data_IF_584490163385
#
_entry.id   IF_584490163385
#
_cell.length_a   1.000
_cell.length_b   1.000
_cell.length_c   1.000
_cell.angle_alpha   90.00
_cell.angle_beta   90.00
_cell.angle_gamma   90.00
#
_symmetry.space_group_name_H-M   'P 1'
#
loop_
_entity.id
_entity.type
_entity.pdbx_description
1 polymer ?
#
# COMPACT_ATOMS: atom_id res chain seq x y z
N UNK A 1 -5.83 -5.45 36.89
CA UNK A 1 -6.13 -5.63 36.32
C UNK A 1 -5.99 -5.98 34.95
N UNK A 2 -5.94 -6.30 34.86
CA UNK A 2 -5.25 -6.72 33.83
C UNK A 2 -5.89 -6.07 32.85
N UNK A 3 -6.16 -6.42 32.65
CA UNK A 3 -6.88 -6.05 31.54
C UNK A 3 -6.14 -4.83 30.97
N UNK A 4 -5.53 -4.73 31.54
CA UNK A 4 -5.02 -3.44 31.21
C UNK A 4 -3.94 -3.90 30.46
N UNK A 5 -3.54 -4.92 30.84
CA UNK A 5 -2.60 -5.66 30.58
C UNK A 5 -3.02 -6.52 29.11
N UNK A 6 -3.67 -5.56 28.85
CA UNK A 6 -4.50 -6.21 27.30
C UNK A 6 -3.57 -5.78 26.34
N UNK A 7 -2.77 -6.54 26.01
CA UNK A 7 -1.84 -5.87 24.84
C UNK A 7 -2.61 -5.52 23.79
N UNK A 8 -2.38 -4.63 23.05
CA UNK A 8 -2.78 -3.97 22.60
C UNK A 8 -2.19 -4.85 21.38
N UNK A 9 -3.55 -5.31 20.47
CA UNK A 9 -3.49 -6.26 19.01
C UNK A 9 -4.03 -5.20 17.50
N UNK A 10 -3.53 -5.61 17.31
CA UNK A 10 -4.10 -4.75 15.85
C UNK A 10 -3.80 -5.81 14.32
N UNK A 11 -5.24 -5.69 13.96
CA UNK A 11 -4.93 -6.48 12.34
C UNK A 11 -4.27 -5.76 11.76
N UNK A 12 -2.94 -6.41 10.50
CA UNK A 12 -2.31 -5.87 9.93
C UNK A 12 -2.81 -7.06 8.97
N UNK A 13 -2.80 -6.57 7.36
CA UNK A 13 -2.27 -7.13 6.22
C UNK A 13 -1.57 -6.93 5.46
N UNK A 14 -1.06 -8.17 5.14
CA UNK A 14 0.19 -8.44 4.55
C UNK A 14 -0.32 -8.15 2.44
N UNK A 15 0.35 -7.52 1.73
CA UNK A 15 -0.01 -6.83 0.61
C UNK A 15 1.60 -7.48 -0.10
N UNK A 16 0.74 -8.21 -1.28
CA UNK A 16 2.56 -8.73 -1.81
C UNK A 16 2.46 -7.89 -3.00
N UNK A 17 3.64 -7.45 -3.38
CA UNK A 17 3.81 -6.85 -4.30
C UNK A 17 4.61 -7.61 -5.23
N UNK A 18 5.37 -7.40 -6.42
CA UNK A 18 6.23 -8.06 -7.44
C UNK A 18 7.50 -8.40 -6.66
N UNK A 19 7.95 -7.55 -5.79
CA UNK A 19 9.25 -7.75 -4.85
C UNK A 19 8.99 -7.43 -4.06
N UNK A 20 8.26 -7.32 -3.15
CA UNK A 20 8.33 -7.38 -1.88
C UNK A 20 7.06 -7.68 -1.11
N UNK A 21 6.79 -7.57 0.17
CA UNK A 21 5.33 -7.72 0.90
C UNK A 21 5.22 -6.54 1.64
N UNK A 22 3.90 -6.61 1.66
CA UNK A 22 4.17 -4.98 2.59
C UNK A 22 3.31 -5.10 3.50
N UNK A 23 3.28 -4.48 5.18
CA UNK A 23 2.57 -4.80 5.60
C UNK A 23 1.34 -3.28 6.45
N UNK A 24 0.71 -3.26 6.33
CA UNK A 24 -0.36 -2.43 6.77
C UNK A 24 -1.62 -2.27 7.61
N UNK A 25 -2.10 -1.55 8.02
CA UNK A 25 -3.16 -1.96 9.39
C UNK A 25 -4.15 -2.32 8.42
N UNK A 26 -5.13 -3.22 8.99
CA UNK A 26 -6.42 -3.80 8.23
C UNK A 26 -7.22 -2.22 7.83
N UNK A 27 -7.20 -1.01 8.48
CA UNK A 27 -7.90 -0.63 8.61
C UNK A 27 -7.68 0.89 7.43
N UNK A 28 -6.88 0.72 6.64
CA UNK A 28 -5.65 1.22 5.41
C UNK A 28 -6.28 0.79 5.06
N UNK A 29 -7.02 -0.04 4.35
CA UNK A 29 -7.19 -0.77 3.40
C UNK A 29 -9.15 -0.62 3.14
N UNK A 30 -9.89 0.07 2.03
CA UNK A 30 -11.15 0.23 2.35
C UNK A 30 -11.87 -0.96 1.73
N UNK A 31 -11.42 -1.64 0.13
CA UNK A 31 -11.42 -2.34 -0.07
C UNK A 31 -10.43 -3.34 -0.90
N UNK A 32 -10.70 -4.53 -1.45
CA UNK A 32 -10.05 -5.21 -2.56
C UNK A 32 -10.76 -5.54 -4.00
N UNK A 33 -10.46 -4.97 -4.75
CA UNK A 33 -10.94 -5.15 -6.47
C UNK A 33 -9.94 -5.48 -7.55
N UNK A 34 -10.86 -5.87 -8.33
CA UNK A 34 -10.52 -6.51 -9.71
C UNK A 34 -9.42 -5.64 -10.24
N UNK A 35 -8.39 -5.90 -11.08
CA UNK A 35 -7.68 -5.06 -11.88
C UNK A 35 -8.02 -4.79 -13.16
N UNK A 36 -9.25 -4.03 -13.48
CA UNK A 36 -9.75 -3.93 -14.43
C UNK A 36 -10.75 -2.89 -14.85
N UNK A 37 -10.31 -2.65 -16.80
CA UNK A 37 -10.77 -1.03 -16.91
C UNK A 37 -9.93 0.25 -16.18
N UNK A 38 -8.89 -0.29 -16.46
CA UNK A 38 -8.01 0.90 -16.01
C UNK A 38 -7.65 1.96 -16.89
N UNK A 39 -8.25 3.40 -16.80
CA UNK A 39 -7.97 3.93 -17.88
C UNK A 39 -6.15 4.69 -17.66
N UNK A 40 -5.14 4.37 -18.76
CA UNK A 40 -3.76 4.35 -18.42
C UNK A 40 -3.58 5.89 -18.72
N UNK A 41 -2.66 5.76 -17.90
CA UNK A 41 -1.85 7.58 -17.68
C UNK A 41 -1.03 7.62 -18.67
N UNK A 42 -0.96 8.87 -19.34
CA UNK A 42 -0.21 8.80 -20.58
C UNK A 42 0.89 10.50 -20.25
N UNK A 43 1.98 9.97 -20.52
CA UNK A 43 3.23 10.74 -20.67
C UNK A 43 3.59 10.83 -18.71
N UNK A 44 3.37 9.93 -17.83
CA UNK A 44 3.26 9.90 -17.04
C UNK A 44 4.67 8.39 -16.71
N UNK A 45 4.88 8.56 -15.12
CA UNK A 45 6.08 8.07 -14.88
C UNK A 45 5.47 6.40 -14.34
N UNK A 46 6.11 4.93 -14.83
CA UNK A 46 6.12 4.10 -14.75
C UNK A 46 4.55 3.44 -13.60
N UNK A 47 5.13 4.46 -12.37
CA UNK A 47 4.76 3.42 -11.32
C UNK A 47 2.52 4.02 -11.39
N UNK A 48 2.79 5.23 -11.91
CA UNK A 48 1.64 5.71 -12.16
C UNK A 48 0.51 4.91 -13.21
N UNK A 49 -0.02 3.79 -13.40
CA UNK A 49 -0.54 3.37 -13.93
C UNK A 49 -1.62 3.78 -14.44
N UNK A 50 -2.66 4.78 -14.09
CA UNK A 50 -3.77 5.87 -14.50
C UNK A 50 -4.60 5.66 -13.52
N UNK A 51 -5.87 5.88 -13.80
CA UNK A 51 -7.01 5.86 -12.85
C UNK A 51 -8.09 4.44 -13.02
N UNK A 52 -8.81 4.32 -11.99
CA UNK A 52 -9.80 3.14 -11.64
C UNK A 52 -10.77 3.71 -11.29
N UNK A 53 -11.72 3.38 -11.65
CA UNK A 53 -13.22 3.91 -11.20
C UNK A 53 -13.89 3.09 -10.22
N UNK A 54 -14.14 3.45 -8.89
CA UNK A 54 -14.53 3.07 -8.04
C UNK A 54 -15.91 4.11 -7.50
N UNK A 55 -17.03 3.11 -6.75
CA UNK A 55 -17.87 4.17 -6.18
C UNK A 55 -18.02 5.30 -6.59
N UNK A 56 -18.48 5.88 -7.63
CA UNK A 56 -18.58 7.25 -8.80
C UNK A 56 -17.59 7.87 -8.37
N UNK A 57 -16.40 7.26 -8.11
CA UNK A 57 -14.97 7.98 -7.94
C UNK A 57 -13.79 7.70 -9.35
N UNK A 58 -13.30 8.51 -9.62
CA UNK A 58 -12.13 7.71 -10.35
C UNK A 58 -11.01 8.31 -9.10
N UNK A 59 -10.04 7.11 -9.20
CA UNK A 59 -9.18 6.94 -8.13
C UNK A 59 -7.32 6.76 -9.02
N UNK A 60 -6.60 7.52 -8.51
CA UNK A 60 -4.94 7.32 -9.07
C UNK A 60 -4.71 5.65 -8.79
N UNK A 61 -4.46 5.10 -9.90
CA UNK A 61 -3.65 3.78 -9.48
C UNK A 61 -2.22 3.53 -9.55
N UNK A 62 -1.35 3.60 -8.62
CA UNK A 62 -0.10 3.43 -8.39
C UNK A 62 0.49 2.07 -8.12
N UNK A 63 1.82 1.67 -8.43
CA UNK A 63 2.77 0.32 -8.05
C UNK A 63 3.74 1.31 -7.63
N UNK A 64 4.28 0.86 -6.20
CA UNK A 64 5.05 1.18 -5.24
C UNK A 64 6.22 0.43 -5.59
N UNK A 65 6.26 -0.91 -6.32
CA UNK A 65 7.52 -1.46 -6.88
C UNK A 65 8.00 -0.40 -8.13
N UNK A 66 7.47 0.33 -8.60
CA UNK A 66 7.80 1.44 -9.68
C UNK A 66 8.75 2.25 -9.39
N UNK A 67 8.23 2.96 -8.14
CA UNK A 67 8.35 3.80 -7.63
C UNK A 67 9.92 4.83 -7.98
N UNK A 68 10.66 3.48 -7.50
CA UNK A 68 12.09 3.89 -7.44
C UNK A 68 12.96 3.70 -8.81
N UNK A 69 12.63 2.92 -9.11
CA UNK A 69 13.79 2.03 -10.44
C UNK A 69 12.40 2.80 -11.94
N UNK A 70 11.32 3.08 -11.98
CA UNK A 70 10.36 3.60 -12.94
C UNK A 70 10.81 2.75 -13.59
N UNK A 71 9.98 1.24 -13.20
CA UNK A 71 10.63 0.06 -14.67
C UNK A 71 9.07 -0.11 -14.98
N UNK A 72 8.56 -0.71 -15.87
CA UNK A 72 7.25 -1.23 -16.66
C UNK A 72 6.71 -2.49 -15.31
N UNK A 73 5.53 -2.26 -14.30
CA UNK A 73 4.86 -3.22 -14.03
C UNK A 73 4.32 -4.75 -14.10
N UNK A 74 4.42 -5.44 -13.70
CA UNK A 74 3.93 -7.20 -14.08
C UNK A 74 2.54 -6.92 -13.03
N UNK A 75 1.51 -7.12 -14.76
CA UNK A 75 0.13 -7.09 -13.87
C UNK A 75 -0.28 -8.92 -13.79
N UNK A 76 0.78 -9.84 -14.12
CA UNK A 76 0.31 -11.08 -13.64
C UNK A 76 -0.68 -11.00 -12.55
N UNK A 77 -1.33 -11.83 -11.86
CA UNK A 77 -2.13 -11.80 -10.86
C UNK A 77 -2.65 -10.84 -10.29
N UNK A 78 -2.56 -9.65 -11.00
CA UNK A 78 -2.89 -8.07 -10.42
C UNK A 78 -4.07 -8.00 -9.59
N UNK A 79 -4.72 -7.63 -8.39
CA UNK A 79 -5.78 -7.01 -7.97
C UNK A 79 -5.37 -5.52 -7.65
N UNK A 80 -5.99 -5.10 -6.91
CA UNK A 80 -6.19 -3.63 -6.47
C UNK A 80 -6.71 -3.26 -5.06
N UNK A 81 -5.91 -2.47 -3.82
CA UNK A 81 -6.66 -2.78 -3.02
C UNK A 81 -6.67 -0.48 -2.84
N UNK A 82 -7.70 -0.83 -2.21
CA UNK A 82 -8.60 0.90 -2.19
C UNK A 82 -7.51 1.44 -0.96
N UNK A 83 -7.21 2.50 -1.19
CA UNK A 83 -6.56 2.58 0.39
C UNK A 83 -7.23 3.82 1.08
N UNK A 84 -7.27 4.21 2.27
CA UNK A 84 -7.57 5.19 2.86
C UNK A 84 -7.04 6.38 3.27
N UNK A 85 -6.68 7.55 2.55
CA UNK A 85 -5.86 8.60 2.76
C UNK A 85 -6.00 8.77 3.60
N UNK A 86 -4.91 9.38 4.41
CA UNK A 86 -4.40 9.95 5.54
C UNK A 86 -3.77 11.52 5.60
N UNK A 87 -3.75 12.09 4.43
CA UNK A 87 -3.09 13.07 4.45
C UNK A 87 -4.20 14.30 4.42
N UNK A 88 -5.57 13.95 5.06
CA UNK A 88 -6.37 15.33 5.23
C UNK A 88 -6.86 16.30 4.32
N UNK A 89 -6.33 15.78 2.63
CA UNK A 89 -6.93 16.65 1.76
C UNK A 89 -8.34 16.62 1.48
N UNK A 90 -9.12 17.82 1.35
CA UNK A 90 -10.59 18.14 1.69
C UNK A 90 -11.36 17.11 0.59
N UNK A 91 -10.46 17.21 -0.87
CA UNK A 91 -11.20 16.24 -1.62
C UNK A 91 -10.41 14.62 -2.66
N UNK A 92 -9.63 14.74 -1.41
CA UNK A 92 -8.86 13.21 -1.87
C UNK A 92 -9.01 12.40 -0.67
N UNK A 93 -9.77 11.28 -0.50
CA UNK A 93 -10.31 10.59 0.23
C UNK A 93 -9.65 8.89 0.01
N UNK A 94 -9.29 8.60 -1.15
CA UNK A 94 -9.19 7.24 -1.38
C UNK A 94 -7.81 7.29 -2.87
N UNK A 95 -6.92 6.38 -2.28
CA UNK A 95 -6.41 5.86 -3.67
C UNK A 95 -5.99 4.40 -3.98
N UNK A 96 -5.43 4.10 -5.04
CA UNK A 96 -5.62 3.06 -5.61
C UNK A 96 -4.52 1.83 -5.40
N UNK A 97 -3.94 1.05 -4.94
CA UNK A 97 -3.03 0.44 -5.21
C UNK A 97 -2.72 -0.88 -5.94
N UNK A 98 -1.83 -1.38 -6.75
CA UNK A 98 -1.83 -2.70 -6.85
C UNK A 98 -1.02 -3.35 -6.17
N UNK A 99 -1.38 -4.87 -6.12
CA UNK A 99 -0.73 -5.73 -5.64
C UNK A 99 -1.31 -7.25 -6.23
N UNK A 100 -0.49 -7.80 -5.87
CA UNK A 100 -0.67 -9.47 -6.75
C UNK A 100 -1.42 -10.56 -5.79
N UNK A 101 -2.16 -11.24 -5.88
CA UNK A 101 -3.08 -12.05 -5.00
C UNK A 101 -3.77 -11.34 -4.05
N UNK A 102 -4.59 -12.22 -3.09
CA UNK A 102 -5.34 -11.56 -1.99
C UNK A 102 -4.22 -11.20 -1.11
N UNK A 103 -4.54 -10.36 0.08
CA UNK A 103 -4.08 -10.01 1.28
C UNK A 103 -4.20 -10.89 2.39
N UNK A 104 -3.38 -11.03 2.81
CA UNK A 104 -3.05 -12.34 3.92
C UNK A 104 -3.21 -11.53 5.64
N UNK A 105 -4.34 -11.48 6.17
CA UNK A 105 -4.72 -11.13 7.51
C UNK A 105 -3.45 -11.85 8.91
N UNK A 106 -3.10 -10.91 9.37
CA UNK A 106 -2.12 -11.52 10.65
C UNK A 106 -1.88 -10.42 11.62
N UNK A 107 -1.89 -10.64 13.10
CA UNK A 107 -2.02 -10.53 14.12
C UNK A 107 -1.27 -9.30 14.63
N UNK A 108 -0.77 -8.37 15.09
CA UNK A 108 0.31 -7.84 15.27
C UNK A 108 0.50 -7.09 16.89
N UNK A 109 1.39 -7.42 17.04
CA UNK A 109 1.29 -6.90 19.00
C UNK A 109 2.25 -6.19 19.26
N UNK A 110 2.91 -5.64 20.45
CA UNK A 110 4.13 -5.07 20.70
C UNK A 110 5.69 -6.30 20.16
N UNK A 111 5.65 -7.59 19.78
CA UNK A 111 6.55 -8.34 19.85
C UNK A 111 6.81 -8.79 19.00
N UNK A 112 6.11 -7.80 17.94
CA UNK A 112 6.52 -7.14 16.30
C UNK A 112 8.33 -7.25 16.07
N UNK A 113 8.84 -7.86 15.99
CA UNK A 113 10.57 -7.51 15.20
C UNK A 113 10.71 -6.53 14.57
N UNK A 114 11.39 -5.44 14.93
CA UNK A 114 11.93 -5.08 13.67
C UNK A 114 13.21 -5.46 13.40
N UNK A 115 13.45 -4.71 12.17
CA UNK A 115 14.91 -5.36 11.53
C UNK A 115 15.49 -4.18 10.94
N UNK A 116 16.09 -3.28 11.62
CA UNK A 116 17.07 -2.43 11.78
C UNK A 116 17.96 -2.49 10.75
N UNK A 117 18.58 -3.98 10.24
CA UNK A 117 19.88 -3.93 9.41
C UNK A 117 18.78 -3.87 8.04
N UNK A 118 17.75 -4.40 8.00
CA UNK A 118 17.12 -4.27 6.76
C UNK A 118 17.15 -3.19 5.78
N UNK A 119 17.55 -3.06 4.63
CA UNK A 119 18.01 -1.66 4.04
C UNK A 119 16.54 -1.49 3.49
N UNK A 120 16.12 -0.06 3.70
CA UNK A 120 14.77 0.54 3.18
C UNK A 120 14.68 1.12 1.94
N UNK A 121 13.74 0.78 0.88
CA UNK A 121 13.44 1.67 -0.09
C UNK A 121 12.89 2.97 -0.37
N UNK A 122 12.82 3.21 -1.38
CA UNK A 122 12.32 4.59 -1.16
C UNK A 122 10.44 4.36 -0.88
N UNK A 123 10.00 5.23 0.05
CA UNK A 123 8.63 5.10 0.57
C UNK A 123 8.74 4.25 1.41
N UNK A 124 9.66 3.41 2.12
CA UNK A 124 9.43 2.63 3.49
C UNK A 124 10.15 3.56 4.32
N UNK A 125 9.18 2.48 5.83
CA UNK A 125 9.69 3.34 6.55
C UNK A 125 10.25 2.61 7.61
N UNK A 126 9.89 1.73 7.52
CA UNK A 126 10.30 0.31 8.24
C UNK A 126 10.78 -1.53 7.75
N UNK A 127 11.20 -1.77 8.37
CA UNK A 127 11.07 -3.28 8.08
C UNK A 127 10.91 -4.48 9.06
N UNK A 128 9.95 -5.41 8.92
CA UNK A 128 9.38 -6.33 10.35
C UNK A 128 9.89 -7.69 9.77
N UNK A 129 9.47 -8.71 10.81
CA UNK A 129 9.94 -10.16 10.63
C UNK A 129 8.47 -10.54 10.94
N UNK A 130 7.78 -11.20 9.84
CA UNK A 130 6.54 -11.93 10.01
C UNK A 130 6.41 -13.22 9.59
N UNK A 131 6.62 -14.10 10.83
CA UNK A 131 6.57 -15.64 10.50
C UNK A 131 7.67 -15.98 9.52
N UNK A 132 9.23 -15.20 9.59
CA UNK A 132 10.03 -15.28 8.93
C UNK A 132 10.17 -14.70 7.88
N UNK A 133 9.29 -14.18 7.42
CA UNK A 133 9.12 -13.34 6.01
C UNK A 133 9.55 -11.94 6.65
N UNK A 134 10.36 -11.03 5.47
CA UNK A 134 10.54 -9.16 5.44
C UNK A 134 9.39 -8.98 4.93
N UNK A 135 8.85 -8.05 6.13
CA UNK A 135 7.69 -6.98 5.38
C UNK A 135 8.10 -5.93 5.46
N UNK A 136 7.42 -4.73 4.88
CA UNK A 136 7.91 -3.17 4.83
C UNK A 136 6.70 -2.71 5.27
N UNK A 137 6.94 -2.08 6.02
CA UNK A 137 5.81 -0.76 6.72
C UNK A 137 6.16 0.03 5.35
N UNK A 138 4.86 0.75 4.33
CA UNK A 138 4.74 1.77 3.46
C UNK A 138 4.55 3.22 3.64
N UNK A 139 5.57 3.85 3.33
CA UNK A 139 5.01 5.41 3.65
C UNK A 139 3.73 5.99 3.38
N UNK A 140 2.52 5.67 3.31
CA UNK A 140 1.23 6.03 2.87
C UNK A 140 1.22 7.39 2.71
N UNK A 141 1.99 8.51 3.32
CA UNK A 141 1.46 9.75 3.34
C UNK A 141 2.40 10.27 2.43
N UNK A 142 3.51 10.05 2.59
CA UNK A 142 4.70 9.45 1.25
C UNK A 142 3.67 9.40 -0.53
N UNK A 143 3.46 8.56 -0.66
CA UNK A 143 2.63 7.90 -1.93
C UNK A 143 1.61 9.36 -1.70
N UNK A 144 0.70 9.71 -0.99
CA UNK A 144 -0.02 10.49 -1.31
C UNK A 144 0.40 12.18 -1.92
N UNK A 145 2.12 11.98 -1.28
CA UNK A 145 2.21 13.00 -1.79
C UNK A 145 3.12 13.36 -2.95
N UNK A 146 3.65 12.45 -3.37
CA UNK A 146 3.94 11.91 -4.98
C UNK A 146 2.66 12.03 -5.76
N UNK A 147 1.61 11.74 -5.48
CA UNK A 147 0.33 12.06 -6.10
C UNK A 147 -0.37 13.83 -6.22
N UNK A 148 0.25 14.37 -4.96
CA UNK A 148 0.07 15.54 -5.20
C UNK A 148 1.42 16.88 -6.01
N UNK A 149 2.27 16.12 -5.90
CA UNK A 149 3.37 16.63 -6.71
C UNK A 149 3.12 16.36 -8.26
N UNK A 150 1.74 15.81 -8.85
CA UNK A 150 1.65 15.39 -10.17
C UNK A 150 0.09 16.07 -10.05
N UNK A 151 -0.07 16.36 -9.49
CA UNK A 151 -1.48 17.32 -9.39
C UNK A 151 -2.25 16.60 -9.61
N UNK A 152 -2.28 15.29 -8.89
CA UNK A 152 -3.75 14.66 -9.39
C UNK A 152 -4.86 14.84 -8.12
N UNK A 153 -4.05 15.23 -6.77
CA UNK A 153 -5.35 15.31 -6.04
C UNK A 153 -4.53 16.62 -5.10
#
# INVERSE_FOLDING_TARGET
>A
VASEQTVAQITGLLLTLSDRLLLVPNTAVAELVAYRNVQPAKNSPNWLLGQIAWRDLSLPLLALESVENDTPVDLDNARVVIINAIGGRPKFRFFALLIKGIPRSVRIDHSLQHLSDEPLQVLELDAVNIDGEVAKIPDLAGLEQKLADLELI
#
